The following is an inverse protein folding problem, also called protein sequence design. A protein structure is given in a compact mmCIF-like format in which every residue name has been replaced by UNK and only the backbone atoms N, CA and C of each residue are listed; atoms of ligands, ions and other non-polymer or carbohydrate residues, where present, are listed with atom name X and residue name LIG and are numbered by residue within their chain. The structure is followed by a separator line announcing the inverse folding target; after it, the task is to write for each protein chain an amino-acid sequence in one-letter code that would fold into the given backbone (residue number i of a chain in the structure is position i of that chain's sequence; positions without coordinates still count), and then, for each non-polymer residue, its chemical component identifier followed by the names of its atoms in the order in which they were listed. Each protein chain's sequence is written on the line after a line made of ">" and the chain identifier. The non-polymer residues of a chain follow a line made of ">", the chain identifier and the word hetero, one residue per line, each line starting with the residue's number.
data_IF_585671321701
#
_entry.id   IF_585671321701
#
_cell.length_a   1.000
_cell.length_b   1.000
_cell.length_c   1.000
_cell.angle_alpha   90.00
_cell.angle_beta   90.00
_cell.angle_gamma   90.00
#
_symmetry.space_group_name_H-M   'P 1'
#
loop_
_entity.id
_entity.type
_entity.pdbx_description
1 polymer ?
#
# COMPACT_ATOMS: atom_id res chain seq x y z
N UNK A 1 -5.75 19.46 20.13
CA UNK A 1 -4.68 20.29 20.36
C UNK A 1 -3.48 19.39 20.99
N UNK A 2 -2.80 18.68 20.17
CA UNK A 2 -2.00 17.78 19.95
C UNK A 2 -0.58 18.43 20.11
N UNK A 3 -0.36 19.62 20.15
CA UNK A 3 0.80 20.42 20.11
C UNK A 3 1.02 21.38 21.62
N UNK A 4 -0.44 21.21 22.13
CA UNK A 4 -0.50 22.25 23.82
C UNK A 4 0.60 21.07 24.94
N UNK A 5 1.26 20.22 24.83
CA UNK A 5 1.80 19.34 26.06
C UNK A 5 3.90 19.36 25.72
N UNK A 6 3.85 20.53 24.35
CA UNK A 6 5.60 20.60 24.10
C UNK A 6 6.26 21.39 25.58
N UNK A 7 6.94 21.04 26.07
CA UNK A 7 7.71 21.33 27.07
C UNK A 7 8.62 21.83 26.07
N UNK A 8 9.32 23.15 26.58
CA UNK A 8 10.65 23.42 26.32
C UNK A 8 11.63 22.68 25.28
N UNK A 9 11.79 21.33 26.53
CA UNK A 9 12.93 20.24 25.85
C UNK A 9 12.43 19.93 24.25
N UNK A 10 11.54 19.85 23.71
CA UNK A 10 10.74 19.63 22.84
C UNK A 10 11.76 20.23 21.10
N UNK A 11 11.85 21.55 21.76
CA UNK A 11 12.24 22.84 20.64
C UNK A 11 14.22 22.45 20.57
N UNK A 12 14.86 21.38 21.40
CA UNK A 12 15.82 21.08 20.72
C UNK A 12 16.14 19.87 20.68
N UNK A 13 15.02 19.10 20.41
CA UNK A 13 14.71 17.99 19.55
C UNK A 13 14.89 17.77 18.46
N UNK A 14 16.26 17.06 17.53
CA UNK A 14 15.82 16.86 16.42
C UNK A 14 14.59 15.45 16.15
N UNK A 15 14.13 16.21 14.77
CA UNK A 15 12.61 15.31 14.62
C UNK A 15 12.94 15.20 13.25
N UNK A 16 12.96 13.70 12.68
CA UNK A 16 13.58 13.31 11.82
C UNK A 16 12.53 11.67 11.23
N UNK A 17 12.10 11.64 10.13
CA UNK A 17 11.47 10.83 9.58
C UNK A 17 12.16 9.50 8.93
N UNK A 18 11.99 8.00 9.00
CA UNK A 18 12.91 7.21 7.47
C UNK A 18 11.74 6.47 7.63
N UNK A 19 11.05 6.47 6.22
CA UNK A 19 10.18 5.74 5.50
C UNK A 19 10.39 4.79 4.83
N UNK A 20 10.49 3.46 4.51
CA UNK A 20 10.65 2.72 4.16
C UNK A 20 9.67 2.49 3.02
N UNK A 21 9.56 2.11 2.00
CA UNK A 21 8.32 2.35 0.93
C UNK A 21 7.74 0.51 0.58
N UNK A 22 7.36 -0.01 1.88
CA UNK A 22 7.14 -1.17 1.89
C UNK A 22 6.58 -1.64 3.15
N UNK A 23 5.80 -2.84 3.54
CA UNK A 23 5.45 -3.39 4.31
C UNK A 23 6.73 -4.06 4.96
N UNK A 24 7.10 -4.18 6.54
CA UNK A 24 8.09 -4.01 7.46
C UNK A 24 8.68 -5.75 6.65
N UNK A 25 8.12 -6.73 7.21
CA UNK A 25 7.94 -8.28 6.48
C UNK A 25 9.14 -8.01 4.97
N UNK A 26 8.70 -7.25 3.74
CA UNK A 26 9.47 -7.12 2.64
C UNK A 26 10.52 -6.26 2.55
N UNK A 27 10.57 -5.33 3.40
CA UNK A 27 11.48 -4.66 3.80
C UNK A 27 12.84 -5.38 4.15
N UNK A 28 12.77 -6.55 5.42
CA UNK A 28 13.17 -7.57 6.41
C UNK A 28 13.77 -8.56 5.24
N UNK A 29 12.83 -9.13 4.39
CA UNK A 29 13.22 -9.43 3.37
C UNK A 29 14.08 -9.33 2.49
N UNK A 30 13.66 -8.36 1.73
CA UNK A 30 14.95 -7.86 0.87
C UNK A 30 16.13 -7.15 1.47
N UNK A 31 16.26 -7.23 2.74
CA UNK A 31 17.44 -6.36 3.43
C UNK A 31 18.48 -7.76 3.36
N UNK A 32 18.06 -9.07 3.83
CA UNK A 32 18.58 -10.25 4.20
C UNK A 32 19.22 -10.55 2.88
N UNK A 33 17.97 -10.45 1.74
CA UNK A 33 18.65 -10.80 -0.11
C UNK A 33 19.60 -9.98 -0.53
N UNK A 34 20.26 -8.80 0.84
CA UNK A 34 21.54 -8.58 -0.01
C UNK A 34 20.54 -6.82 -0.72
N UNK A 35 19.64 -6.73 -1.02
CA UNK A 35 18.93 -5.17 -1.21
C UNK A 35 18.57 -4.55 -0.36
N UNK A 36 18.22 -3.20 -0.95
CA UNK A 36 17.00 -2.72 0.08
C UNK A 36 16.32 -1.85 -0.76
N UNK A 37 14.92 -2.11 0.24
CA UNK A 37 12.95 -1.51 -0.08
C UNK A 37 13.95 -0.08 0.14
N UNK A 38 13.04 0.60 -0.77
CA UNK A 38 13.59 2.23 -1.65
C UNK A 38 12.80 3.21 -0.04
N UNK A 39 13.07 4.34 0.30
CA UNK A 39 12.44 4.74 1.62
C UNK A 39 12.96 6.46 1.06
N UNK A 40 12.19 7.18 1.64
CA UNK A 40 11.89 8.77 2.29
C UNK A 40 12.45 8.83 3.76
N UNK A 41 13.15 9.74 3.93
CA UNK A 41 13.31 10.89 4.86
C UNK A 41 12.94 12.09 5.00
N UNK A 42 12.40 12.74 6.20
CA UNK A 42 12.33 14.26 6.38
C UNK A 42 13.07 14.44 7.42
N UNK A 43 13.50 15.73 7.73
CA UNK A 43 13.66 16.51 8.31
C UNK A 43 12.66 17.78 8.83
N UNK A 44 12.59 17.88 10.59
CA UNK A 44 11.18 18.60 10.60
C UNK A 44 11.72 19.71 11.38
N UNK A 45 12.84 19.24 12.23
CA UNK A 45 13.45 19.99 13.34
C UNK A 45 14.94 19.69 13.51
N UNK A 46 15.84 21.12 13.53
CA UNK A 46 17.20 20.53 13.10
C UNK A 46 18.04 21.32 13.94
N UNK A 47 18.32 21.13 15.08
CA UNK A 47 18.70 22.34 16.06
C UNK A 47 19.69 22.07 16.09
N UNK A 48 20.73 20.90 15.49
CA UNK A 48 21.82 20.57 15.64
C UNK A 48 22.67 20.49 14.72
N UNK A 49 21.97 20.85 13.47
CA UNK A 49 22.72 21.20 11.82
C UNK A 49 22.80 19.27 11.57
N UNK A 50 22.84 18.15 12.10
CA UNK A 50 23.06 17.11 11.56
C UNK A 50 21.80 16.43 11.30
N UNK A 51 21.00 16.60 11.80
CA UNK A 51 19.24 15.85 11.30
C UNK A 51 19.25 15.12 9.98
N UNK A 52 19.60 15.57 9.02
CA UNK A 52 19.88 14.95 7.76
C UNK A 52 20.94 14.08 7.45
N UNK A 53 21.94 14.20 8.13
CA UNK A 53 22.94 13.14 8.10
C UNK A 53 22.92 11.78 9.06
N UNK A 54 22.01 12.26 10.19
CA UNK A 54 21.36 10.97 11.19
C UNK A 54 20.42 10.28 10.58
N UNK A 55 19.38 10.91 9.91
CA UNK A 55 18.48 10.31 8.96
C UNK A 55 19.15 9.19 7.65
N UNK A 56 19.94 10.02 7.17
CA UNK A 56 20.21 9.11 5.89
C UNK A 56 21.35 8.00 6.80
N UNK A 57 21.98 8.13 7.75
CA UNK A 57 22.73 6.78 8.56
C UNK A 57 21.93 6.08 9.01
N UNK A 58 20.26 6.23 9.34
CA UNK A 58 19.52 5.01 9.78
C UNK A 58 18.71 4.63 8.68
N UNK A 59 18.18 5.34 7.53
CA UNK A 59 18.31 5.02 5.87
C UNK A 59 19.17 3.72 5.61
N UNK A 60 20.56 4.19 6.19
CA UNK A 60 21.85 3.35 5.27
C UNK A 60 21.67 2.25 6.62
N UNK A 61 21.69 1.94 7.29
CA UNK A 61 21.48 1.09 8.43
C UNK A 61 20.41 0.08 8.07
N UNK A 62 19.30 0.37 7.89
CA UNK A 62 18.22 -0.74 7.38
C UNK A 62 18.25 -0.80 5.61
N UNK A 63 19.18 -0.92 5.16
CA UNK A 63 19.38 -0.99 4.01
C UNK A 63 18.70 -0.23 2.71
N UNK A 64 17.88 1.29 3.11
CA UNK A 64 17.24 1.59 2.30
C UNK A 64 18.01 2.67 0.97
N UNK A 65 19.33 2.85 1.39
CA UNK A 65 20.60 3.55 -0.13
C UNK A 65 20.50 2.40 -0.88
N UNK A 66 20.30 1.06 -0.63
CA UNK A 66 20.79 0.15 -1.47
C UNK A 66 19.61 0.50 -2.96
N UNK A 67 18.25 0.70 -2.31
CA UNK A 67 17.22 0.72 -3.47
C UNK A 67 17.16 2.43 -3.96
N UNK A 68 17.91 3.18 -3.41
CA UNK A 68 17.56 4.27 -3.16
C UNK A 68 16.63 5.13 -2.12
N UNK A 69 16.93 6.71 -1.76
CA UNK A 69 16.52 7.52 -0.75
C UNK A 69 16.32 8.78 -1.13
N UNK A 70 14.78 9.21 -0.86
CA UNK A 70 14.96 10.72 -1.36
C UNK A 70 14.32 11.53 -0.37
N UNK A 71 14.43 12.74 -0.33
CA UNK A 71 14.01 13.66 0.77
C UNK A 71 12.66 14.22 0.38
N UNK A 72 11.84 14.45 1.68
CA UNK A 72 10.31 15.13 1.50
C UNK A 72 10.17 15.68 2.58
N UNK A 73 8.98 16.15 2.37
CA UNK A 73 8.53 16.77 4.08
C UNK A 73 7.44 15.49 4.95
N UNK A 74 7.45 16.06 6.27
CA UNK A 74 6.62 15.25 6.93
C UNK A 74 5.14 15.32 6.37
N UNK A 75 4.55 16.25 6.16
CA UNK A 75 3.42 16.00 5.31
C UNK A 75 3.44 15.16 4.09
N UNK A 76 4.50 15.37 3.25
CA UNK A 76 4.38 15.38 1.77
C UNK A 76 4.25 13.42 2.10
N UNK A 77 4.92 12.66 2.91
CA UNK A 77 4.97 11.25 3.17
C UNK A 77 4.09 10.72 3.54
N UNK A 78 3.52 11.62 4.60
CA UNK A 78 2.32 11.20 5.34
C UNK A 78 0.80 11.36 4.91
N UNK A 79 0.72 12.25 3.93
CA UNK A 79 -0.22 12.39 2.78
C UNK A 79 -0.44 11.31 1.63
N UNK A 80 0.80 11.20 1.10
CA UNK A 80 1.16 10.06 0.31
C UNK A 80 1.18 8.96 0.67
N UNK A 81 1.29 8.60 1.81
CA UNK A 81 1.40 7.08 2.29
C UNK A 81 -0.16 6.42 2.79
N UNK A 82 -0.87 7.08 3.50
CA UNK A 82 -2.04 7.26 3.59
C UNK A 82 -3.01 6.87 2.91
N UNK A 83 -2.61 7.84 1.20
CA UNK A 83 -3.62 7.81 0.18
C UNK A 83 -3.29 6.40 -0.40
N UNK A 84 -1.87 6.21 -0.67
CA UNK A 84 -1.48 4.95 -1.98
C UNK A 84 -2.31 3.72 -1.13
N UNK A 85 -2.01 3.54 0.16
CA UNK A 85 -2.75 2.57 0.56
C UNK A 85 -4.08 2.10 1.17
N UNK A 86 -4.71 3.75 1.33
CA UNK A 86 -6.48 3.32 1.00
C UNK A 86 -6.61 3.19 -0.08
N UNK A 87 -6.38 4.01 -0.94
CA UNK A 87 -7.03 3.86 -2.43
C UNK A 87 -6.33 2.98 -3.29
N UNK A 88 -5.24 2.76 -3.29
CA UNK A 88 -4.50 1.47 -4.46
C UNK A 88 -4.42 0.77 -4.29
N UNK A 89 -3.13 0.74 -2.57
CA UNK A 89 -2.39 -0.55 -2.35
C UNK A 89 -3.03 -2.05 -1.76
N UNK A 90 -4.10 -1.04 -0.66
CA UNK A 90 -5.01 -2.13 0.28
C UNK A 90 -6.18 -1.93 -0.41
N UNK A 91 -6.95 -0.57 0.12
CA UNK A 91 -8.28 -0.30 -0.27
C UNK A 91 -8.60 -0.82 -1.91
N UNK A 92 -7.86 -0.11 -3.04
CA UNK A 92 -8.64 -0.51 -4.49
C UNK A 92 -8.17 -1.24 -4.52
N UNK A 93 -7.04 -2.03 -5.00
CA UNK A 93 -6.25 -3.46 -5.21
C UNK A 93 -6.98 -4.65 -4.41
N UNK A 94 -7.58 -4.96 -3.62
CA UNK A 94 -8.12 -5.79 -2.79
C UNK A 94 -9.76 -6.08 -3.41
N UNK A 95 -10.37 -4.73 -3.11
CA UNK A 95 -11.80 -4.72 -3.78
C UNK A 95 -11.91 -5.07 -5.29
N UNK A 96 -11.06 -4.54 -6.03
CA UNK A 96 -10.84 -4.75 -7.50
C UNK A 96 -11.11 -6.60 -7.59
N UNK A 97 -10.19 -7.50 -7.30
CA UNK A 97 -9.76 -8.83 -6.83
C UNK A 97 -11.12 -9.73 -6.33
N UNK A 98 -11.55 -8.96 -5.32
CA UNK A 98 -12.67 -9.16 -4.80
C UNK A 98 -13.73 -9.42 -5.72
N UNK A 99 -14.08 -8.05 -6.09
CA UNK A 99 -15.48 -8.08 -7.25
C UNK A 99 -15.28 -9.06 -8.60
N UNK A 100 -14.05 -8.78 -8.67
CA UNK A 100 -13.29 -9.98 -10.09
C UNK A 100 -13.89 -11.61 -9.73
N UNK A 101 -13.46 -11.57 -8.32
CA UNK A 101 -13.67 -12.93 -8.15
C UNK A 101 -15.06 -13.57 -7.56
N UNK A 102 -15.83 -12.52 -7.15
CA UNK A 102 -17.62 -12.74 -6.76
C UNK A 102 -17.99 -12.57 -8.18
N UNK A 103 -18.08 -12.16 -8.98
CA UNK A 103 -18.40 -11.64 -9.96
C UNK A 103 -18.41 -13.18 -11.30
N UNK A 104 -17.39 -13.78 -11.32
CA UNK A 104 -17.04 -15.07 -11.91
C UNK A 104 -17.60 -16.02 -11.09
N UNK A 105 -17.90 -16.40 -9.80
CA UNK A 105 -18.29 -17.18 -8.99
C UNK A 105 -20.13 -17.19 -8.91
N UNK A 106 -20.40 -15.90 -9.13
CA UNK A 106 -22.19 -15.88 -9.77
C UNK A 106 -22.42 -16.07 -10.33
N UNK A 107 -21.37 -16.01 -11.66
CA UNK A 107 -21.86 -16.32 -12.71
C UNK A 107 -21.96 -18.04 -12.85
N UNK A 108 -21.44 -18.97 -12.06
CA UNK A 108 -21.12 -20.11 -12.39
C UNK A 108 -19.79 -21.02 -12.59
N UNK A 109 -18.86 -19.99 -12.48
CA UNK A 109 -17.27 -20.24 -12.71
C UNK A 109 -17.06 -21.09 -11.75
N UNK A 110 -15.91 -22.19 -11.64
CA UNK A 110 -15.52 -22.76 -10.33
C UNK A 110 -14.43 -21.44 -9.71
N UNK A 111 -14.55 -21.35 -8.47
CA UNK A 111 -14.13 -20.87 -7.44
C UNK A 111 -12.24 -20.30 -7.66
N UNK A 112 -12.12 -21.58 -7.67
CA UNK A 112 -10.58 -22.20 -7.51
C UNK A 112 -9.86 -21.65 -8.96
N UNK A 113 -10.57 -21.81 -10.12
CA UNK A 113 -10.61 -20.59 -11.55
C UNK A 113 -10.63 -19.08 -11.27
N UNK A 114 -12.06 -18.90 -10.81
CA UNK A 114 -12.00 -17.35 -10.41
C UNK A 114 -10.68 -16.74 -9.67
N UNK A 115 -9.98 -17.55 -8.48
CA UNK A 115 -8.93 -16.78 -7.75
C UNK A 115 -7.51 -16.72 -8.41
N UNK A 116 -7.67 -17.85 -9.36
CA UNK A 116 -6.51 -17.61 -10.61
C UNK A 116 -6.14 -16.50 -10.88
N UNK A 117 -6.98 -16.56 -11.65
CA UNK A 117 -7.60 -15.51 -12.70
C UNK A 117 -7.46 -14.01 -11.90
N UNK A 118 -8.33 -13.63 -10.78
CA UNK A 118 -8.48 -12.71 -9.78
C UNK A 118 -7.55 -12.24 -9.26
N UNK A 119 -7.09 -13.07 -8.57
CA UNK A 119 -6.17 -12.98 -7.17
C UNK A 119 -4.47 -13.64 -7.62
N UNK A 120 -4.32 -14.52 -8.18
CA UNK A 120 -3.13 -15.08 -8.07
C UNK A 120 -2.25 -14.60 -8.95
N UNK A 121 -2.67 -14.38 -10.13
CA UNK A 121 -2.34 -14.28 -11.64
C UNK A 121 -1.78 -12.52 -11.15
N UNK A 122 -2.59 -11.49 -10.63
CA UNK A 122 -2.68 -9.94 -10.34
C UNK A 122 -0.88 -9.57 -9.91
N UNK A 123 -0.01 -10.68 -8.82
CA UNK A 123 0.69 -10.47 -8.76
C UNK A 123 1.83 -10.46 -9.66
N UNK A 124 1.75 -11.51 -11.09
CA UNK A 124 2.51 -11.26 -11.96
C UNK A 124 2.61 -10.21 -12.75
N UNK A 125 1.29 -9.72 -13.06
CA UNK A 125 1.05 -8.40 -13.94
C UNK A 125 1.44 -7.79 -12.97
N UNK A 126 1.25 -7.49 -11.73
CA UNK A 126 2.09 -6.12 -11.12
C UNK A 126 3.41 -6.12 -10.60
N UNK A 127 3.95 -7.64 -10.99
CA UNK A 127 5.83 -7.67 -11.18
C UNK A 127 5.73 -7.51 -12.39
N UNK A 128 5.60 -7.19 -13.57
CA UNK A 128 5.70 -6.93 -15.02
C UNK A 128 5.62 -5.32 -14.88
N UNK A 129 4.92 -4.71 -14.04
CA UNK A 129 4.51 -3.00 -14.08
C UNK A 129 5.59 -2.77 -13.19
N UNK A 130 6.26 -3.05 -12.19
CA UNK A 130 7.33 -3.09 -11.04
C UNK A 130 9.03 -2.94 -11.94
N UNK A 131 8.91 -4.17 -12.23
CA UNK A 131 10.03 -4.31 -13.37
C UNK A 131 10.25 -3.31 -14.39
N UNK A 132 9.17 -3.16 -15.45
CA UNK A 132 9.58 -2.40 -16.25
C UNK A 132 8.39 -1.19 -16.53
N UNK A 133 7.73 -0.90 -15.91
CA UNK A 133 6.46 0.13 -15.91
C UNK A 133 5.28 -0.42 -16.97
N UNK A 134 4.00 0.46 -16.71
CA UNK A 134 3.01 -0.08 -17.88
C UNK A 134 3.10 -0.45 -18.93
N UNK A 135 4.33 0.36 -19.77
CA UNK A 135 4.35 -0.09 -21.53
C UNK A 135 5.28 -1.22 -21.33
N UNK A 136 6.03 -1.73 -20.59
CA UNK A 136 6.62 -2.70 -20.91
C UNK A 136 6.21 -4.01 -20.48
N UNK A 137 4.64 -3.97 -19.49
CA UNK A 137 4.11 -5.12 -19.55
C UNK A 137 3.10 -5.38 -20.89
N UNK A 138 2.60 -4.28 -21.44
CA UNK A 138 1.74 -4.42 -22.68
C UNK A 138 2.48 -5.17 -23.65
N UNK A 139 3.98 -4.94 -23.62
CA UNK A 139 4.95 -5.55 -24.47
C UNK A 139 5.15 -7.01 -24.47
N UNK A 140 4.15 -7.89 -23.64
CA UNK A 140 4.80 -9.02 -23.11
C UNK A 140 3.61 -9.61 -22.88
N UNK A 141 2.44 -9.26 -22.91
CA UNK A 141 0.48 -9.87 -22.50
C UNK A 141 0.07 -10.04 -23.96
N UNK A 142 -0.29 -10.94 -24.23
CA UNK A 142 -1.21 -11.00 -25.42
C UNK A 142 -1.67 -9.38 -26.07
N UNK A 143 -2.02 -9.42 -27.41
CA UNK A 143 -2.71 -8.31 -28.01
C UNK A 143 -4.18 -8.31 -27.58
N UNK A 144 -4.95 -9.88 -27.48
CA UNK A 144 -6.53 -9.57 -26.68
C UNK A 144 -6.36 -8.84 -25.66
N UNK A 145 -5.30 -9.24 -24.36
CA UNK A 145 -5.31 -8.69 -23.23
C UNK A 145 -5.18 -6.97 -23.07
N UNK A 146 -4.35 -6.76 -23.85
CA UNK A 146 -3.89 -5.02 -23.85
C UNK A 146 -5.17 -4.41 -24.68
N UNK A 147 -5.57 -5.23 -25.60
CA UNK A 147 -7.44 -4.39 -26.01
C UNK A 147 -8.36 -4.41 -25.23
N UNK A 148 -8.13 -5.59 -24.01
CA UNK A 148 -9.37 -5.66 -23.53
C UNK A 148 -8.68 -4.37 -21.99
N UNK A 149 -7.89 -4.13 -21.87
CA UNK A 149 -7.31 -3.50 -21.14
C UNK A 149 -7.69 -1.67 -21.60
N UNK A 150 -7.32 -1.63 -22.77
CA UNK A 150 -7.82 -0.16 -23.23
C UNK A 150 -9.55 -0.10 -23.48
N UNK A 151 -10.03 -1.27 -23.68
CA UNK A 151 -11.73 -1.53 -23.63
C UNK A 151 -12.23 -1.32 -22.90
N UNK A 152 -12.27 -1.89 -21.52
CA UNK A 152 -12.94 -2.27 -20.21
C UNK A 152 -12.46 -1.84 -19.01
N UNK A 153 -11.26 -1.19 -19.09
CA UNK A 153 -10.49 -0.85 -18.09
C UNK A 153 -11.13 0.52 -17.72
N UNK A 154 -11.29 1.79 -18.89
CA UNK A 154 -12.36 2.87 -18.48
C UNK A 154 -14.06 2.88 -17.88
N UNK A 155 -14.62 1.35 -18.25
CA UNK A 155 -15.53 1.47 -17.83
C UNK A 155 -15.44 0.54 -16.72
N UNK A 156 -14.96 0.08 -15.80
CA UNK A 156 -14.54 -0.73 -14.69
C UNK A 156 -14.21 0.84 -13.53
N UNK A 157 -13.31 1.00 -14.01
CA UNK A 157 -12.87 2.32 -13.57
C UNK A 157 -13.11 3.77 -13.83
N UNK A 158 -13.85 4.41 -14.28
CA UNK A 158 -14.48 5.17 -15.10
C UNK A 158 -13.75 6.74 -14.09
N UNK A 159 -14.15 7.62 -14.62
CA UNK A 159 -13.49 8.86 -14.31
C UNK A 159 -14.20 9.64 -12.98
N UNK A 160 -15.15 9.10 -12.73
CA UNK A 160 -15.24 9.42 -11.47
C UNK A 160 -14.69 8.58 -10.23
N UNK A 161 -13.92 7.66 -10.39
CA UNK A 161 -13.23 6.96 -9.37
C UNK A 161 -11.87 7.96 -9.26
N UNK A 162 -11.68 8.76 -10.02
CA UNK A 162 -10.60 9.64 -9.71
C UNK A 162 -11.11 10.95 -8.72
N UNK A 163 -12.33 11.41 -8.69
CA UNK A 163 -12.83 12.56 -7.81
C UNK A 163 -13.11 12.04 -6.66
N UNK A 164 -13.10 10.69 -6.25
CA UNK A 164 -13.63 9.71 -5.05
C UNK A 164 -12.07 9.68 -4.66
N UNK A 165 -11.07 9.53 -5.21
CA UNK A 165 -9.87 9.77 -5.24
C UNK A 165 -9.06 10.93 -4.31
N UNK A 166 -9.73 11.82 -5.03
CA UNK A 166 -9.61 13.49 -4.70
C UNK A 166 -10.10 13.69 -3.00
N UNK A 167 -11.75 13.22 -3.47
CA UNK A 167 -12.31 13.80 -1.57
C UNK A 167 -11.70 12.36 -0.76
N UNK A 168 -10.72 11.58 -0.74
CA UNK A 168 -9.99 10.64 -0.19
C UNK A 168 -9.14 11.54 0.54
N UNK A 169 -8.42 12.10 -0.31
CA UNK A 169 -6.88 13.11 -0.45
C UNK A 169 -7.44 13.90 0.46
N UNK A 170 -8.04 14.69 0.24
CA UNK A 170 -9.23 15.97 1.35
C UNK A 170 -9.03 15.16 2.65
N UNK A 171 -9.78 14.32 2.84
CA UNK A 171 -10.30 14.11 4.16
C UNK A 171 -8.83 13.38 4.99
N UNK A 172 -7.88 13.20 4.36
CA UNK A 172 -6.22 12.84 4.86
C UNK A 172 -5.75 14.06 4.79
N UNK A 173 -5.96 15.05 4.33
CA UNK A 173 -4.98 16.45 4.03
C UNK A 173 -5.72 17.14 5.54
N UNK A 174 -6.73 16.89 5.64
CA UNK A 174 -7.72 18.07 6.91
C UNK A 174 -8.17 17.27 7.91
N UNK A 175 -6.90 16.24 7.84
CA UNK A 175 -7.22 15.44 9.45
C UNK A 175 -8.14 14.64 9.89
N UNK A 176 -9.48 14.45 9.21
CA UNK A 176 -10.48 13.55 8.70
C UNK A 176 -10.39 12.80 9.28
N UNK A 177 -9.46 11.47 8.30
CA UNK A 177 -9.30 10.30 8.66
C UNK A 177 -8.54 9.92 9.53
N UNK A 178 -7.22 11.19 9.84
CA UNK A 178 -6.85 10.31 11.34
C UNK A 178 -7.52 10.67 12.56
N UNK A 179 -8.86 11.66 12.77
CA UNK A 179 -9.43 12.21 14.42
C UNK A 179 -10.34 10.42 14.16
N UNK A 180 -11.12 10.11 12.88
CA UNK A 180 -11.97 9.02 12.61
C UNK A 180 -11.42 7.49 12.98
N UNK A 181 -9.95 7.32 12.76
CA UNK A 181 -9.28 6.65 13.34
C UNK A 181 -9.02 6.37 14.79
N UNK A 182 -8.71 7.15 15.32
CA UNK A 182 -8.30 7.87 16.61
C UNK A 182 -9.81 7.54 17.18
N UNK A 183 -10.82 7.92 16.83
CA UNK A 183 -12.31 7.62 17.39
C UNK A 183 -12.47 6.17 17.50
N UNK A 184 -12.17 5.49 16.50
CA UNK A 184 -12.29 3.70 16.91
C UNK A 184 -11.48 3.01 17.39
N UNK A 185 -10.22 3.24 17.22
CA UNK A 185 -8.95 3.06 17.95
C UNK A 185 -9.27 3.22 19.71
N UNK A 186 -9.61 4.35 20.04
CA UNK A 186 -10.41 4.58 21.33
C UNK A 186 -11.27 3.93 22.17
N UNK A 187 -12.48 3.32 20.92
CA UNK A 187 -13.19 2.13 21.51
C UNK A 187 -13.18 0.50 21.25
N UNK A 188 -11.41 0.33 21.14
CA UNK A 188 -11.61 -1.10 20.82
C UNK A 188 -11.57 -1.52 19.41
N UNK A 189 -11.21 -0.32 18.12
CA UNK A 189 -11.40 -0.89 17.25
C UNK A 189 -12.40 -2.32 16.73
N UNK A 190 -14.04 -1.80 17.50
CA UNK A 190 -14.98 -2.69 16.82
C UNK A 190 -15.08 -3.18 15.53
N UNK A 191 -15.46 -1.96 14.39
CA UNK A 191 -15.49 -2.18 13.01
C UNK A 191 -14.42 -2.47 12.30
N UNK A 192 -12.89 -1.81 12.89
CA UNK A 192 -11.84 -3.00 12.00
C UNK A 192 -11.98 -4.30 12.34
N UNK A 193 -12.47 -4.42 13.92
CA UNK A 193 -12.29 -6.28 13.87
C UNK A 193 -13.31 -7.07 13.27
N UNK A 194 -15.01 -6.44 13.21
CA UNK A 194 -16.03 -7.06 12.35
C UNK A 194 -15.48 -7.02 10.71
N UNK A 195 -14.71 -6.29 10.28
CA UNK A 195 -14.66 -6.08 8.69
C UNK A 195 -13.59 -7.45 8.96
N UNK A 196 -12.47 -7.42 9.64
CA UNK A 196 -11.66 -8.66 9.53
C UNK A 196 -12.16 -9.96 9.50
N UNK A 197 -13.17 -10.26 10.69
CA UNK A 197 -13.83 -11.27 11.00
C UNK A 197 -14.50 -11.72 9.51
N UNK A 198 -15.00 -10.78 8.90
CA UNK A 198 -16.17 -11.09 8.01
C UNK A 198 -15.22 -11.67 6.53
N UNK A 199 -14.08 -10.19 6.40
CA UNK A 199 -13.11 -11.07 5.67
C UNK A 199 -12.47 -12.17 5.56
N UNK A 200 -12.07 -12.64 6.78
CA UNK A 200 -11.87 -14.11 6.67
C UNK A 200 -13.12 -15.02 6.45
N UNK A 201 -13.82 -15.05 6.60
CA UNK A 201 -15.07 -16.27 6.61
C UNK A 201 -15.28 -15.79 4.33
N UNK A 202 -14.96 -14.97 3.95
CA UNK A 202 -14.86 -14.49 2.50
C UNK A 202 -14.71 -15.52 1.53
N UNK A 203 -15.53 -16.16 0.90
CA UNK A 203 -15.53 -17.40 0.14
C UNK A 203 -13.69 -17.30 -1.21
N UNK A 204 -13.33 -16.01 -1.49
CA UNK A 204 -11.87 -15.45 -1.70
C UNK A 204 -10.50 -16.20 -0.94
N UNK A 205 -11.15 -16.04 0.36
CA UNK A 205 -9.59 -15.98 1.58
C UNK A 205 -9.79 -17.54 1.81
N UNK A 206 -11.24 -18.27 1.48
CA UNK A 206 -11.19 -19.87 1.58
C UNK A 206 -10.59 -20.72 0.60
N UNK A 207 -11.16 -20.24 -0.27
CA UNK A 207 -10.38 -21.26 -1.58
C UNK A 207 -8.96 -20.58 -1.89
N UNK A 208 -8.45 -19.27 -1.66
CA UNK A 208 -7.33 -18.47 -1.26
C UNK A 208 -6.06 -19.44 -1.04
N UNK A 209 -6.77 -19.59 0.74
CA UNK A 209 -5.73 -21.02 1.79
C UNK A 209 -5.59 -22.13 1.11
N UNK A 210 -6.87 -22.96 0.12
CA UNK A 210 -6.67 -24.48 -0.33
C UNK A 210 -5.40 -23.82 -1.42
N UNK A 211 -5.97 -23.24 -2.44
CA UNK A 211 -4.62 -22.67 -3.56
C UNK A 211 -3.73 -22.28 -2.81
N UNK A 212 -3.34 -21.58 -2.41
CA UNK A 212 -1.71 -21.35 -1.31
C UNK A 212 -1.53 -22.26 -0.68
N UNK A 213 -1.44 -23.33 0.10
CA UNK A 213 -1.42 -24.71 0.62
C UNK A 213 -0.48 -25.58 -0.48
N UNK A 214 -1.12 -25.85 -1.61
CA UNK A 214 -0.56 -26.00 -2.77
C UNK A 214 0.48 -26.27 -3.65
N UNK A 215 1.13 -24.58 -3.13
CA UNK A 215 2.40 -24.04 -3.66
C UNK A 215 3.66 -23.99 -2.01
N UNK A 216 3.02 -24.27 -1.26
CA UNK A 216 4.00 -24.17 -0.02
C UNK A 216 4.86 -25.18 -0.20
N UNK A 217 6.65 -24.57 -0.84
CA UNK A 217 7.48 -25.56 -0.48
C UNK A 217 7.78 -25.75 1.37
N UNK A 218 7.98 -27.41 1.39
CA UNK A 218 8.52 -27.49 2.40
C UNK A 218 9.74 -27.39 2.53
#
# INVERSE_FOLDING_TARGET
>A
DVLGSRGLGDVYKRQIMVAPKGPGTEVRRVFEEGFGCPGLIAVHQNPSGKARDVALAMAKAEGLTRGGVLECTMAQETYEDLFGEQNVLCGGLVDLMKYGFETLTEAGYPPEMAYFECVHEAKLIVDLIYNGGIQKMNSVISNTAEFGEYYNGPQILPADVKERMKESLKRIESGKFAKDWLEEAAKGAPNLKAKREALGQHPVEIVGAKIRSLFERN
#
